data_IF_180331979416
#
_entry.id   IF_180331979416
#
_cell.length_a   1.000
_cell.length_b   1.000
_cell.length_c   1.000
_cell.angle_alpha   90.00
_cell.angle_beta   90.00
_cell.angle_gamma   90.00
#
_symmetry.space_group_name_H-M   'P 1'
#
loop_
_entity.id
_entity.type
_entity.pdbx_description
1 polymer ?
#
# COMPACT_ATOMS: atom_id res chain seq x y z
N UNK A 1 -15.79 -39.37 2.00
CA UNK A 1 -16.75 -38.09 2.97
C UNK A 1 -15.14 -37.19 3.13
N UNK A 2 -15.43 -36.15 2.50
CA UNK A 2 -14.51 -34.80 2.90
C UNK A 2 -14.72 -34.35 4.74
N UNK A 3 -13.72 -34.75 5.28
CA UNK A 3 -14.05 -34.34 6.65
C UNK A 3 -13.73 -32.43 6.23
N UNK A 4 -14.96 -32.18 6.62
CA UNK A 4 -14.66 -30.53 6.78
C UNK A 4 -14.12 -29.96 7.95
N UNK A 5 -12.72 -29.61 7.67
CA UNK A 5 -12.09 -29.05 8.31
C UNK A 5 -13.17 -28.21 9.74
N UNK A 6 -13.22 -28.55 11.02
CA UNK A 6 -13.39 -27.29 11.80
C UNK A 6 -12.69 -25.87 11.22
N UNK A 7 -12.84 -24.91 11.81
CA UNK A 7 -12.06 -23.46 11.80
C UNK A 7 -11.15 -23.63 12.60
N UNK A 8 -11.07 -24.59 14.06
CA UNK A 8 -10.18 -24.57 14.61
C UNK A 8 -9.15 -25.59 14.45
N UNK A 9 -9.24 -26.73 13.78
CA UNK A 9 -8.29 -27.64 12.72
C UNK A 9 -7.78 -27.14 11.74
N UNK A 10 -8.10 -25.86 10.76
CA UNK A 10 -7.75 -25.51 9.95
C UNK A 10 -6.92 -24.06 10.67
N UNK A 11 -6.86 -23.46 11.45
CA UNK A 11 -6.91 -22.44 11.68
C UNK A 11 -5.00 -23.21 13.12
N UNK A 12 -5.26 -24.44 13.34
CA UNK A 12 -4.12 -25.41 13.91
C UNK A 12 -2.82 -24.95 12.92
N UNK A 13 -3.58 -25.91 11.90
CA UNK A 13 -2.99 -26.01 10.60
C UNK A 13 -2.13 -25.04 9.95
N UNK A 14 -3.06 -23.96 10.01
CA UNK A 14 -2.41 -22.19 9.29
C UNK A 14 -1.03 -22.03 10.27
N UNK A 15 -1.38 -22.35 11.42
CA UNK A 15 -0.34 -21.84 12.68
C UNK A 15 0.81 -22.75 12.70
N UNK A 16 0.76 -23.97 12.68
CA UNK A 16 1.98 -24.69 11.99
C UNK A 16 2.43 -24.24 10.98
N UNK A 17 2.00 -24.05 9.72
CA UNK A 17 2.43 -23.94 8.69
C UNK A 17 3.03 -22.35 9.03
N UNK A 18 2.56 -21.50 9.59
CA UNK A 18 3.03 -20.54 9.22
C UNK A 18 4.75 -20.16 10.16
N UNK A 19 4.55 -21.40 11.05
CA UNK A 19 5.93 -20.97 12.31
C UNK A 19 6.96 -21.83 11.50
N UNK A 20 6.64 -22.68 10.74
CA UNK A 20 7.54 -23.72 10.15
C UNK A 20 7.81 -23.24 8.53
N UNK A 21 7.08 -22.58 7.94
CA UNK A 21 7.77 -21.71 6.39
C UNK A 21 8.95 -21.13 6.00
N UNK A 22 10.00 -21.72 5.66
CA UNK A 22 11.13 -20.97 5.31
C UNK A 22 10.62 -20.42 4.00
N UNK A 23 9.79 -20.26 2.88
CA UNK A 23 9.34 -19.79 2.10
C UNK A 23 8.43 -18.62 3.03
N UNK A 24 8.47 -17.00 2.21
CA UNK A 24 8.57 -15.79 2.74
C UNK A 24 7.40 -15.36 2.30
N UNK A 25 7.01 -14.70 3.70
CA UNK A 25 5.31 -13.67 3.42
C UNK A 25 4.24 -13.91 2.44
N UNK A 26 4.95 -13.66 1.47
CA UNK A 26 4.33 -12.99 -0.15
C UNK A 26 3.78 -14.64 -0.37
N UNK A 27 4.33 -15.55 -0.68
CA UNK A 27 4.14 -16.68 -1.44
C UNK A 27 3.00 -17.41 -0.42
N UNK A 28 3.02 -17.12 1.05
CA UNK A 28 2.58 -17.20 2.04
C UNK A 28 0.80 -16.95 1.45
N UNK A 29 1.18 -15.45 1.77
CA UNK A 29 -0.20 -14.45 1.52
C UNK A 29 -1.37 -14.70 -0.01
N UNK A 30 -0.22 -15.14 -0.72
CA UNK A 30 -1.21 -15.58 -2.14
C UNK A 30 -2.14 -17.15 -1.98
N UNK A 31 -1.25 -18.09 -1.52
CA UNK A 31 -2.09 -18.90 -0.87
C UNK A 31 -3.26 -18.88 0.19
N UNK A 32 -3.17 -18.05 1.13
CA UNK A 32 -4.07 -17.62 1.75
C UNK A 32 -4.83 -16.58 1.18
N UNK A 33 -5.00 -15.75 0.80
CA UNK A 33 -6.12 -15.16 -0.41
C UNK A 33 -6.80 -16.46 -0.91
N UNK A 34 -6.47 -17.08 -1.34
CA UNK A 34 -7.14 -18.82 -2.18
C UNK A 34 -7.81 -19.06 -1.39
N UNK A 35 -7.31 -19.66 -0.09
CA UNK A 35 -8.25 -20.42 0.76
C UNK A 35 -9.13 -19.62 1.39
N UNK A 36 -9.08 -18.64 1.95
CA UNK A 36 -10.05 -17.84 2.82
C UNK A 36 -11.16 -16.97 1.38
N UNK A 37 -10.91 -17.18 0.27
CA UNK A 37 -11.67 -16.85 -0.85
C UNK A 37 -12.78 -17.99 -0.49
N UNK A 38 -12.77 -19.51 -0.43
CA UNK A 38 -13.79 -20.38 -0.02
C UNK A 38 -14.52 -20.44 1.11
N UNK A 39 -13.99 -19.08 1.95
CA UNK A 39 -14.94 -19.68 3.50
C UNK A 39 -15.95 -18.78 3.29
N UNK A 40 -16.87 -19.34 4.12
CA UNK A 40 -18.51 -18.57 4.50
C UNK A 40 -18.22 -17.65 5.09
N UNK A 41 -19.01 -16.25 5.16
CA UNK A 41 -18.79 -14.89 5.72
C UNK A 41 -18.21 -15.00 7.00
N UNK A 42 -19.03 -16.07 8.12
CA UNK A 42 -18.72 -15.96 9.24
C UNK A 42 -17.32 -17.01 9.58
N UNK A 43 -16.64 -17.86 8.71
CA UNK A 43 -15.24 -18.02 8.62
C UNK A 43 -14.43 -17.06 8.75
N UNK A 44 -14.90 -16.07 7.35
CA UNK A 44 -14.06 -14.55 7.01
C UNK A 44 -13.61 -14.24 7.71
N UNK A 45 -14.62 -13.35 8.63
CA UNK A 45 -14.65 -12.77 9.68
C UNK A 45 -13.91 -12.85 11.10
N UNK A 46 -14.29 -14.51 11.20
CA UNK A 46 -13.31 -15.25 12.54
C UNK A 46 -12.02 -15.39 12.28
N UNK A 47 -11.57 -15.84 10.61
CA UNK A 47 -10.62 -15.80 10.27
C UNK A 47 -9.28 -14.25 10.92
N UNK A 48 -10.15 -13.28 10.12
CA UNK A 48 -9.01 -12.21 10.15
C UNK A 48 -9.19 -11.59 11.65
N UNK A 49 -10.40 -12.01 12.25
CA UNK A 49 -10.24 -11.76 13.26
C UNK A 49 -9.31 -12.08 14.94
N UNK A 50 -9.16 -13.31 14.42
CA UNK A 50 -8.30 -14.14 14.85
C UNK A 50 -6.65 -13.54 14.43
N UNK A 51 -6.42 -13.09 13.27
CA UNK A 51 -4.95 -12.51 12.86
C UNK A 51 -4.91 -11.01 13.74
N UNK A 52 -6.18 -10.20 13.72
CA UNK A 52 -6.26 -8.71 14.20
C UNK A 52 -5.38 -9.16 15.74
N UNK A 53 -5.94 -9.88 16.35
CA UNK A 53 -5.36 -10.40 18.10
C UNK A 53 -3.65 -10.82 18.07
N UNK A 54 -3.48 -10.98 16.77
CA UNK A 54 -1.60 -11.28 17.20
C UNK A 54 -0.78 -10.36 15.80
N UNK A 55 0.08 -9.90 16.87
CA UNK A 55 1.03 -9.08 16.20
C UNK A 55 1.48 -8.71 15.18
N UNK A 56 2.28 -10.17 15.19
CA UNK A 56 3.11 -11.02 14.11
C UNK A 56 2.51 -10.97 12.99
N UNK A 57 1.07 -10.81 12.66
CA UNK A 57 -0.23 -11.66 11.62
C UNK A 57 -1.07 -10.11 11.16
N UNK A 58 -0.63 -9.17 11.87
CA UNK A 58 -1.07 -8.09 11.39
C UNK A 58 -0.95 -7.43 9.80
N UNK A 59 0.36 -8.02 9.09
CA UNK A 59 0.46 -7.80 8.03
C UNK A 59 -0.78 -8.44 7.15
N UNK A 60 -0.96 -9.73 7.53
CA UNK A 60 -1.82 -10.51 6.94
C UNK A 60 -2.88 -10.18 6.99
N UNK A 61 -3.70 -9.61 8.25
CA UNK A 61 -4.57 -9.42 8.71
C UNK A 61 -5.68 -7.91 7.49
N UNK A 62 -4.39 -7.29 7.67
CA UNK A 62 -4.48 -5.98 6.41
C UNK A 62 -4.28 -6.28 4.92
N UNK A 63 -3.72 -7.25 4.90
CA UNK A 63 -3.94 -7.65 3.71
C UNK A 63 -5.27 -8.51 2.85
N UNK A 64 -5.73 -8.97 3.87
CA UNK A 64 -7.32 -9.74 3.54
C UNK A 64 -8.16 -8.42 3.68
N UNK A 65 -8.65 -7.28 5.06
CA UNK A 65 -9.30 -6.75 5.10
C UNK A 65 -9.98 -6.11 4.27
N UNK A 66 -9.33 -5.38 3.18
CA UNK A 66 -9.97 -5.28 2.13
C UNK A 66 -10.56 -6.12 1.03
N UNK A 67 -10.60 -6.87 0.95
CA UNK A 67 -10.97 -8.25 0.22
C UNK A 67 -12.17 -8.66 0.40
N UNK A 68 -11.67 -9.40 2.41
CA UNK A 68 -12.63 -10.20 3.16
C UNK A 68 -13.73 -9.59 4.11
N UNK A 69 -12.77 -8.58 4.82
CA UNK A 69 -13.11 -7.54 6.08
C UNK A 69 -14.63 -7.20 5.94
N UNK A 70 -15.16 -6.75 7.39
CA UNK A 70 -16.14 -6.00 7.72
C UNK A 70 -15.52 -4.89 8.58
N UNK A 71 -16.81 -4.14 8.59
CA UNK A 71 -16.53 -2.55 8.92
C UNK A 71 -16.11 -2.60 10.28
N UNK A 72 -16.49 -2.99 11.04
CA UNK A 72 -16.06 -3.55 12.49
C UNK A 72 -14.08 -3.56 12.24
N UNK A 73 -14.06 -4.18 11.51
CA UNK A 73 -12.71 -4.99 11.27
C UNK A 73 -11.35 -3.72 10.66
N UNK A 74 -12.17 -2.90 9.77
CA UNK A 74 -12.17 -1.87 8.97
C UNK A 74 -11.58 -0.34 10.30
N UNK A 75 -12.87 -0.66 10.99
CA UNK A 75 -12.89 0.04 12.18
C UNK A 75 -11.60 0.54 12.99
N UNK A 76 -11.50 -0.96 13.58
CA UNK A 76 -10.60 -1.25 14.49
C UNK A 76 -8.78 -0.86 13.81
N UNK A 77 -8.82 -1.22 12.65
CA UNK A 77 -7.49 -0.77 12.00
C UNK A 77 -7.21 0.54 11.70
N UNK A 78 -8.64 1.64 11.74
CA UNK A 78 -8.76 2.87 11.62
C UNK A 78 -8.20 3.13 12.82
N UNK A 79 -8.79 3.04 13.83
CA UNK A 79 -8.85 3.43 15.69
C UNK A 79 -7.09 3.13 16.02
N UNK A 80 -7.09 1.99 15.34
CA UNK A 80 -5.22 1.19 15.70
C UNK A 80 -4.26 2.64 15.19
N UNK A 81 -4.26 2.52 13.86
CA UNK A 81 -3.64 3.86 13.14
C UNK A 81 -3.58 4.70 13.88
N UNK A 82 -4.79 6.01 13.83
CA UNK A 82 -5.34 6.44 15.14
C UNK A 82 -4.47 6.90 16.40
N UNK A 83 -4.64 6.21 17.02
CA UNK A 83 -4.31 5.67 18.35
C UNK A 83 -2.33 5.81 18.01
N UNK A 84 -1.66 5.49 17.41
CA UNK A 84 -0.51 5.73 17.31
C UNK A 84 -0.07 7.28 16.64
N UNK A 85 -0.76 7.28 15.70
CA UNK A 85 -0.69 8.94 14.99
C UNK A 85 -0.72 9.98 15.77
N UNK A 86 -1.84 9.80 17.03
CA UNK A 86 -2.01 11.30 18.27
C UNK A 86 -1.23 11.03 19.20
N UNK A 87 -0.40 9.62 19.30
CA UNK A 87 0.86 9.59 19.98
C UNK A 87 2.03 9.48 19.39
N UNK A 88 2.30 10.56 18.22
CA UNK A 88 3.44 10.67 17.77
C UNK A 88 4.24 9.67 17.35
N UNK A 89 3.71 8.19 17.34
CA UNK A 89 4.15 7.24 16.54
C UNK A 89 4.22 6.33 15.40
N UNK A 90 4.67 7.08 14.45
CA UNK A 90 4.32 7.54 13.36
C UNK A 90 5.49 6.47 12.60
N UNK A 91 6.36 6.06 12.89
CA UNK A 91 7.36 4.76 12.45
C UNK A 91 6.44 3.42 12.85
N UNK A 92 5.47 3.17 13.70
CA UNK A 92 5.00 1.95 14.51
C UNK A 92 3.83 1.86 13.50
N UNK A 93 3.39 2.73 12.61
CA UNK A 93 2.17 2.34 11.89
C UNK A 93 2.26 1.87 10.50
N UNK A 94 1.91 0.42 10.93
CA UNK A 94 2.44 -0.51 9.24
C UNK A 94 1.44 0.06 8.06
N UNK A 95 2.43 -0.11 6.87
CA UNK A 95 2.07 0.91 5.57
C UNK A 95 1.41 -0.22 5.22
N UNK A 96 0.02 -1.77 5.28
CA UNK A 96 -0.66 -2.07 5.20
C UNK A 96 -1.82 -1.94 5.94
N UNK A 97 -1.54 -0.98 7.25
CA UNK A 97 -2.69 -0.15 7.49
C UNK A 97 -3.49 1.17 6.81
N UNK A 98 -2.35 1.82 6.20
CA UNK A 98 -2.57 3.19 5.31
C UNK A 98 -3.30 2.31 4.05
N UNK A 99 -2.86 0.82 3.45
CA UNK A 99 -3.65 0.58 2.75
C UNK A 99 -5.36 0.00 2.79
N UNK A 100 -5.64 -0.63 4.24
CA UNK A 100 -7.01 -0.32 4.79
C UNK A 100 -7.85 0.90 3.91
N UNK A 101 -6.93 1.61 5.35
CA UNK A 101 -7.52 2.99 4.98
C UNK A 101 -8.23 3.80 3.86
N UNK A 102 -7.25 4.03 2.60
CA UNK A 102 -7.68 4.03 1.55
C UNK A 102 -8.46 3.32 0.32
N UNK A 103 -8.59 2.07 0.52
CA UNK A 103 -9.31 1.22 -0.18
C UNK A 103 -10.48 1.35 0.53
N UNK A 104 -11.00 1.50 2.07
CA UNK A 104 -11.94 1.81 2.51
C UNK A 104 -12.13 3.38 2.74
N UNK A 105 -11.90 4.22 2.14
CA UNK A 105 -11.78 5.37 2.49
C UNK A 105 -13.23 6.05 2.77
N UNK A 106 -13.19 6.54 3.22
CA UNK A 106 -14.15 8.21 4.03
C UNK A 106 -13.83 9.15 4.49
N UNK A 107 -14.92 10.36 3.94
CA UNK A 107 -14.18 11.42 4.17
C UNK A 107 -13.61 11.97 5.65
N UNK A 108 -14.05 11.55 6.84
CA UNK A 108 -13.41 11.56 7.97
C UNK A 108 -12.13 11.34 7.97
N UNK A 109 -11.30 10.10 7.14
CA UNK A 109 -9.95 9.80 7.40
C UNK A 109 -8.99 10.45 6.37
N UNK A 110 -9.37 11.63 5.98
CA UNK A 110 -8.77 12.58 5.50
C UNK A 110 -7.88 13.01 6.35
N UNK A 111 -7.87 13.61 7.68
CA UNK A 111 -7.40 13.97 8.41
C UNK A 111 -6.42 13.18 9.43
N UNK A 112 -6.63 11.71 9.12
CA UNK A 112 -5.76 11.29 9.73
C UNK A 112 -4.75 10.96 8.49
N UNK A 113 -4.75 10.57 7.40
CA UNK A 113 -3.90 10.49 6.28
C UNK A 113 -2.99 12.17 5.90
N UNK A 114 -3.36 13.18 6.08
CA UNK A 114 -2.74 14.54 6.35
C UNK A 114 -1.69 14.32 7.51
N UNK A 115 -2.46 14.17 8.94
CA UNK A 115 -1.77 13.59 9.33
C UNK A 115 0.18 13.18 9.60
N UNK A 116 -0.87 12.15 9.22
CA UNK A 116 0.44 11.09 8.72
C UNK A 116 1.48 10.70 7.87
N UNK A 117 0.70 11.57 6.67
CA UNK A 117 2.38 11.58 5.69
C UNK A 117 2.70 13.43 5.40
N UNK A 118 2.02 14.12 6.27
CA UNK A 118 2.43 15.30 6.57
C UNK A 118 3.66 15.60 8.02
N UNK A 119 3.62 13.91 8.95
CA UNK A 119 4.52 13.95 9.86
C UNK A 119 5.15 12.97 9.64
N UNK A 120 5.36 12.22 9.36
CA UNK A 120 6.33 10.95 8.86
C UNK A 120 7.31 11.12 8.42
N UNK A 121 8.62 10.89 9.12
CA UNK A 121 9.99 10.92 8.95
C UNK A 121 10.38 9.78 8.36
N UNK A 122 10.98 9.65 7.06
CA UNK A 122 11.25 8.40 6.39
C UNK A 122 12.70 7.81 7.18
N UNK A 123 12.73 6.53 7.34
CA UNK A 123 13.33 5.50 6.50
C UNK A 123 13.36 5.53 5.35
N UNK A 124 14.63 4.82 4.98
CA UNK A 124 14.62 4.47 3.18
C UNK A 124 13.14 3.67 2.46
N UNK A 125 11.65 3.40 3.32
CA UNK A 125 10.90 2.56 2.76
C UNK A 125 9.92 3.08 2.53
N UNK A 126 9.46 4.22 2.86
CA UNK A 126 7.96 5.31 2.38
C UNK A 126 7.88 4.91 1.16
N UNK A 127 6.52 4.79 0.68
CA UNK A 127 5.42 5.20 0.14
C UNK A 127 4.29 5.84 -0.24
N UNK A 128 4.31 6.74 -1.01
CA UNK A 128 3.39 7.85 -1.20
C UNK A 128 2.13 6.27 -1.93
N UNK A 129 0.97 6.27 -1.67
CA UNK A 129 0.13 5.46 -2.25
C UNK A 129 -0.24 6.37 -3.75
N UNK A 130 -0.45 5.45 -4.75
CA UNK A 130 -1.04 6.15 -6.04
C UNK A 130 -2.41 6.75 -6.03
N UNK A 131 -3.56 5.47 -5.25
CA UNK A 131 -4.31 5.81 -5.10
C UNK A 131 -5.04 7.12 -3.82
N UNK A 132 -3.65 7.87 -2.85
CA UNK A 132 -4.00 9.20 -2.85
C UNK A 132 -3.89 10.28 -3.54
N UNK A 133 -3.72 10.03 -4.76
CA UNK A 133 -3.75 11.17 -5.86
C UNK A 133 -5.42 11.03 -6.37
N UNK A 134 -6.17 9.79 -6.14
CA UNK A 134 -6.97 9.53 -6.52
C UNK A 134 -8.07 10.18 -5.12
N UNK A 135 -7.79 10.40 -4.00
CA UNK A 135 -8.60 10.38 -2.92
C UNK A 135 -8.38 12.05 -2.66
N UNK A 136 -7.22 12.31 -2.85
CA UNK A 136 -6.90 14.16 -2.55
C UNK A 136 -5.51 14.24 -3.61
N UNK A 137 -5.48 15.03 -4.30
CA UNK A 137 -4.27 15.43 -5.26
C UNK A 137 -3.95 16.33 -4.52
N UNK A 138 -4.38 17.62 -3.87
CA UNK A 138 -3.01 18.44 -2.97
C UNK A 138 -2.89 18.05 -1.43
N UNK A 139 -3.26 16.78 -0.85
CA UNK A 139 -2.76 15.68 -0.07
C UNK A 139 -1.45 15.01 -0.69
N UNK A 140 -1.71 14.37 -1.85
CA UNK A 140 -0.72 13.73 -2.41
C UNK A 140 0.17 14.81 -3.04
N UNK A 141 -0.03 16.05 -3.56
CA UNK A 141 1.27 16.53 -3.74
C UNK A 141 2.24 17.66 -2.30
N UNK A 142 1.25 17.35 -1.41
CA UNK A 142 1.97 17.99 0.24
C UNK A 142 2.94 17.27 0.41
N UNK A 143 2.65 15.46 0.65
CA UNK A 143 3.29 14.42 0.34
C UNK A 143 4.37 14.48 -0.09
N UNK A 144 4.25 14.57 -1.30
CA UNK A 144 5.49 14.57 -2.33
C UNK A 144 6.16 15.75 -2.19
N UNK A 145 6.00 17.08 -1.99
CA UNK A 145 6.78 18.33 -1.54
C UNK A 145 7.38 17.90 -0.35
N UNK A 146 7.01 17.62 0.54
CA UNK A 146 7.83 16.83 1.83
C UNK A 146 8.65 15.72 1.42
N UNK A 147 8.62 14.98 0.84
CA UNK A 147 9.51 13.56 0.21
C UNK A 147 10.27 14.30 -0.37
N UNK A 148 10.35 15.16 -1.17
CA UNK A 148 11.25 15.83 -1.65
C UNK A 148 12.07 16.83 -1.12
N UNK A 149 11.85 17.31 0.15
CA UNK A 149 12.90 18.16 0.56
C UNK A 149 13.82 16.98 1.65
N UNK A 150 13.47 16.48 1.62
CA UNK A 150 14.52 15.27 2.67
C UNK A 150 15.17 14.36 1.67
N UNK A 151 14.93 14.40 0.32
CA UNK A 151 16.13 13.90 -0.25
C UNK A 151 16.48 14.39 -1.50
N UNK A 152 17.59 14.38 -1.89
CA UNK A 152 18.41 14.78 -2.87
C UNK A 152 17.79 14.57 -4.72
N UNK A 153 17.24 15.24 -5.47
CA UNK A 153 16.69 15.35 -6.55
C UNK A 153 17.46 14.54 -7.38
N UNK A 154 18.85 14.15 -7.53
CA UNK A 154 20.02 12.90 -7.79
C UNK A 154 19.16 11.71 -7.59
N UNK A 155 19.30 11.98 -6.04
CA UNK A 155 18.99 10.33 -5.88
C UNK A 155 17.60 9.75 -6.15
N UNK A 156 16.36 10.90 -6.09
CA UNK A 156 15.63 10.57 -6.67
C UNK A 156 14.84 10.11 -8.11
N UNK A 157 16.04 10.72 -9.16
CA UNK A 157 16.56 10.44 -10.07
C UNK A 157 17.11 8.68 -10.48
N UNK A 158 18.34 8.64 -9.93
CA UNK A 158 19.23 7.71 -9.81
C UNK A 158 18.77 6.31 -9.57
N UNK A 159 17.62 6.47 -8.78
CA UNK A 159 17.01 5.21 -8.09
C UNK A 159 16.16 5.23 -8.96
N UNK A 160 15.03 4.25 -9.00
CA UNK A 160 13.54 3.95 -9.46
C UNK A 160 12.54 4.51 -8.78
N UNK A 161 12.78 5.17 -7.45
CA UNK A 161 12.54 5.94 -6.09
C UNK A 161 11.23 6.36 -6.78
N UNK A 162 10.93 7.27 -7.71
CA UNK A 162 9.80 7.86 -7.61
C UNK A 162 9.01 7.39 -8.72
N UNK A 163 8.86 5.84 -9.01
CA UNK A 163 7.97 4.71 -9.36
C UNK A 163 7.67 4.07 -8.56
N UNK A 164 8.88 3.94 -7.12
CA UNK A 164 8.10 3.20 -6.47
C UNK A 164 6.85 4.07 -5.71
N UNK A 165 6.54 5.70 -5.61
CA UNK A 165 5.91 6.23 -5.20
C UNK A 165 4.55 5.68 -5.82
N UNK A 166 4.28 6.17 -7.30
CA UNK A 166 3.31 5.67 -7.92
C UNK A 166 3.51 5.23 -9.30
N UNK A 167 2.60 3.98 -10.02
CA UNK A 167 2.60 3.46 -11.37
C UNK A 167 1.66 4.09 -12.03
N UNK A 168 0.15 4.91 -11.39
CA UNK A 168 -0.83 5.94 -11.96
C UNK A 168 -0.01 6.52 -12.78
N UNK A 169 -0.30 6.66 -13.86
CA UNK A 169 0.03 7.84 -15.05
C UNK A 169 -0.47 9.06 -15.19
N UNK A 170 -1.45 9.21 -14.30
CA UNK A 170 -2.19 10.80 -14.17
C UNK A 170 -1.56 11.43 -12.62
N UNK A 171 -1.37 10.43 -12.25
CA UNK A 171 -0.57 10.89 -10.96
C UNK A 171 0.59 11.57 -11.51
N UNK A 172 2.02 10.96 -12.41
CA UNK A 172 2.69 11.59 -12.75
C UNK A 172 2.63 12.61 -13.48
N UNK A 173 1.78 12.62 -14.45
CA UNK A 173 1.48 13.93 -15.33
C UNK A 173 1.50 15.06 -14.40
N UNK A 174 0.51 14.67 -13.48
CA UNK A 174 0.28 15.71 -12.29
C UNK A 174 1.49 16.32 -11.69
N UNK A 175 2.40 15.63 -11.21
CA UNK A 175 3.58 15.94 -10.19
C UNK A 175 4.32 16.38 -11.28
N UNK A 176 4.62 15.82 -12.38
CA UNK A 176 5.42 16.86 -13.70
C UNK A 176 5.17 18.12 -13.96
N UNK A 177 3.89 18.60 -13.97
CA UNK A 177 2.96 20.36 -14.10
C UNK A 177 3.21 20.91 -12.96
N UNK A 178 3.55 20.34 -11.94
CA UNK A 178 3.74 21.13 -10.66
C UNK A 178 5.08 21.22 -10.07
N UNK A 179 5.89 20.93 -10.96
CA UNK A 179 7.53 20.57 -10.20
C UNK A 179 8.10 21.87 -11.64
N UNK A 180 9.23 22.43 -11.03
CA UNK A 180 10.25 23.10 -11.37
C UNK A 180 10.02 22.83 -12.65
N UNK A 181 11.09 23.25 -13.54
CA UNK A 181 11.13 23.02 -15.18
C UNK A 181 12.35 21.97 -14.79
N UNK A 182 13.23 21.84 -14.25
CA UNK A 182 14.46 20.69 -14.34
C UNK A 182 14.19 19.81 -13.42
N UNK A 183 13.43 19.72 -12.75
CA UNK A 183 12.72 18.41 -11.92
C UNK A 183 11.73 18.12 -13.24
N UNK A 184 10.83 18.38 -13.50
CA UNK A 184 10.15 18.28 -15.08
C UNK A 184 10.83 17.55 -16.01
N UNK A 185 12.40 18.58 -16.09
CA UNK A 185 12.28 17.39 -17.33
C UNK A 185 13.06 16.60 -16.95
N UNK A 186 13.80 16.30 -15.88
CA UNK A 186 14.32 14.64 -15.33
C UNK A 186 13.17 13.67 -15.61
N UNK A 187 12.02 14.33 -14.75
CA UNK A 187 10.74 13.55 -15.09
C UNK A 187 10.21 13.02 -16.07
N UNK A 188 9.88 13.83 -17.09
CA UNK A 188 9.83 13.24 -18.63
C UNK A 188 10.42 12.28 -19.31
N UNK A 189 12.37 12.55 -18.88
CA UNK A 189 13.23 11.67 -19.39
C UNK A 189 13.28 10.43 -19.03
N UNK A 190 12.78 10.29 -17.64
CA UNK A 190 12.40 8.87 -17.15
C UNK A 190 11.20 8.06 -17.45
N UNK A 191 10.11 9.15 -17.31
CA UNK A 191 8.90 8.35 -17.99
C UNK A 191 9.25 7.69 -19.43
N UNK A 192 10.06 8.49 -20.38
CA UNK A 192 10.40 7.97 -21.44
C UNK A 192 11.30 6.78 -21.31
N UNK A 193 11.90 6.85 -20.64
CA UNK A 193 12.98 5.44 -20.15
C UNK A 193 12.48 4.16 -20.16
N UNK A 194 11.20 4.79 -18.69
CA UNK A 194 10.52 3.54 -18.19
C UNK A 194 9.23 2.57 -18.98
N UNK A 195 8.76 3.23 -19.99
CA UNK A 195 8.00 3.26 -21.20
C UNK A 195 8.13 2.03 -21.99
N UNK A 196 9.90 1.84 -21.52
CA UNK A 196 10.64 0.91 -22.75
C UNK A 196 11.04 -0.60 -21.68
N UNK A 197 10.49 -0.38 -20.75
CA UNK A 197 10.57 -1.33 -19.19
C UNK A 197 10.40 -2.62 -19.70
N UNK A 198 10.91 -3.79 -19.23
CA UNK A 198 10.30 -5.06 -19.60
C UNK A 198 8.93 -5.03 -18.75
N UNK A 199 8.65 -4.55 -17.76
CA UNK A 199 7.55 -4.52 -17.06
C UNK A 199 6.46 -3.71 -17.71
N UNK A 200 6.50 -2.36 -18.10
CA UNK A 200 5.62 -1.76 -18.26
C UNK A 200 5.27 -1.94 -19.86
N UNK A 201 6.40 -2.67 -20.67
CA UNK A 201 5.87 -2.95 -22.02
C UNK A 201 4.80 -3.80 -22.21
N UNK A 202 4.71 -4.86 -21.44
CA UNK A 202 3.46 -5.97 -20.91
C UNK A 202 2.13 -5.05 -21.03
N UNK A 203 2.29 -3.77 -20.49
CA UNK A 203 0.77 -3.01 -20.71
C UNK A 203 1.05 -2.17 -21.72
N UNK A 204 0.54 -1.96 -22.97
CA UNK A 204 0.60 -1.35 -24.09
C UNK A 204 0.40 0.26 -23.68
N UNK A 205 -1.06 0.24 -22.88
CA UNK A 205 -1.51 1.51 -22.63
C UNK A 205 -0.39 2.76 -21.86
N UNK A 206 -0.14 2.04 -21.17
CA UNK A 206 0.55 2.24 -19.60
C UNK A 206 2.08 3.01 -20.53
N UNK A 207 2.57 2.07 -21.39
CA UNK A 207 3.21 1.70 -21.91
C UNK A 207 3.67 3.35 -23.14
N UNK A 208 2.66 3.74 -23.85
CA UNK A 208 2.31 4.23 -24.48
C UNK A 208 1.81 5.96 -23.94
N UNK A 209 1.31 6.10 -23.22
CA UNK A 209 0.75 7.06 -22.09
C UNK A 209 2.23 7.73 -21.47
N UNK A 210 3.06 6.61 -20.71
CA UNK A 210 4.55 7.39 -20.38
C UNK A 210 5.41 7.69 -21.65
N UNK A 211 5.31 7.24 -22.64
CA UNK A 211 6.45 7.65 -23.72
C UNK A 211 5.87 9.10 -24.03
N UNK A 212 4.17 9.29 -24.26
CA UNK A 212 3.85 10.75 -24.24
C UNK A 212 4.30 11.84 -23.53
N UNK A 213 4.15 11.16 -21.97
CA UNK A 213 5.04 12.44 -20.86
C UNK A 213 6.09 12.52 -21.08
N UNK A 214 6.74 11.60 -21.50
CA UNK A 214 8.59 11.96 -21.72
C UNK A 214 9.27 12.71 -22.94
N UNK A 215 7.70 13.66 -23.81
CA UNK A 215 8.22 14.30 -24.59
C UNK A 215 8.15 15.83 -24.38
#
# INVERSE_FOLDING_TARGET
MTDKLTFENWWADFSHKFRNDKDGGLDMLDRLKSEVWSFNAYKQEAFIDELLKRKNLLFFACELIPLFGNQRQIAEIKMRAKNLIERGRFEEILPEYLKVIIKNFEPADIQLLTTYYLNYQETLQFRIPSELFEIDQKLFLMAFDRYLRDYSVESLCEYDGLLYLTDNPNAIEFLISYLPLELSSKMKSFAKKKSKHSIVVRDKELSERLMKLGQ
#
